data_IF_094436739498
#
_entry.id   IF_094436739498
#
_cell.length_a   1.000
_cell.length_b   1.000
_cell.length_c   1.000
_cell.angle_alpha   90.00
_cell.angle_beta   90.00
_cell.angle_gamma   90.00
#
_symmetry.space_group_name_H-M   'P 1'
#
loop_
_entity.id
_entity.type
_entity.pdbx_description
1 polymer ?
#
# COMPACT_ATOMS: atom_id res chain seq x y z
N UNK A 1 48.53 7.36 31.82
CA UNK A 1 47.00 7.83 31.01
C UNK A 1 46.91 9.05 30.73
N UNK A 2 46.54 9.66 29.69
CA UNK A 2 46.14 10.94 28.96
C UNK A 2 44.98 11.27 30.05
N UNK A 3 44.74 12.53 30.54
CA UNK A 3 43.46 13.00 30.90
C UNK A 3 42.74 13.66 29.79
N UNK A 4 41.83 13.18 29.32
CA UNK A 4 41.03 13.32 28.20
C UNK A 4 40.74 14.75 28.72
N UNK A 5 41.13 15.71 27.70
CA UNK A 5 40.99 17.05 27.98
C UNK A 5 39.23 17.32 27.67
N UNK A 6 38.32 17.84 28.99
CA UNK A 6 36.84 18.15 28.87
C UNK A 6 36.84 18.78 26.96
N UNK A 7 37.76 19.45 26.76
CA UNK A 7 37.26 20.03 25.11
C UNK A 7 37.47 18.79 24.37
N UNK A 8 38.19 17.78 24.22
CA UNK A 8 37.87 16.89 23.65
C UNK A 8 36.79 16.30 23.56
N UNK A 9 36.14 15.86 25.17
CA UNK A 9 34.83 14.71 25.08
C UNK A 9 33.68 16.12 24.32
N UNK A 10 33.97 17.35 24.81
CA UNK A 10 32.79 18.06 24.10
C UNK A 10 32.55 18.19 22.13
N UNK A 11 33.69 18.20 21.80
CA UNK A 11 34.10 18.19 20.45
C UNK A 11 33.43 16.64 19.67
N UNK A 12 33.21 15.27 20.37
CA UNK A 12 32.99 14.29 20.08
C UNK A 12 31.69 14.58 20.27
N UNK A 13 31.32 15.01 21.17
CA UNK A 13 29.77 15.09 21.51
C UNK A 13 29.06 15.97 20.49
N UNK A 14 29.80 16.67 20.15
CA UNK A 14 29.01 18.00 18.83
C UNK A 14 29.37 17.11 17.46
N UNK A 15 30.05 16.41 16.94
CA UNK A 15 30.33 15.82 15.87
C UNK A 15 29.56 14.47 15.92
N UNK A 16 28.98 13.68 16.56
CA UNK A 16 28.21 12.88 16.79
C UNK A 16 27.00 13.60 16.59
N UNK A 17 26.57 14.69 17.50
CA UNK A 17 24.88 15.04 16.75
C UNK A 17 24.87 15.66 15.93
N UNK A 18 25.83 16.24 15.07
CA UNK A 18 26.34 16.78 13.65
C UNK A 18 25.71 15.48 12.47
N UNK A 19 26.52 14.27 13.28
CA UNK A 19 26.38 13.29 12.07
C UNK A 19 24.69 12.78 11.96
N UNK A 20 24.58 12.57 13.41
CA UNK A 20 23.67 12.14 14.12
C UNK A 20 22.15 12.79 12.94
N UNK A 21 21.95 14.27 13.25
CA UNK A 21 20.99 15.16 12.61
C UNK A 21 20.90 14.87 10.86
N UNK A 22 22.42 14.82 10.14
CA UNK A 22 22.12 14.46 8.66
C UNK A 22 22.31 13.32 8.49
N UNK A 23 22.28 12.51 9.31
CA UNK A 23 21.84 10.71 9.17
C UNK A 23 20.49 10.85 8.82
N UNK A 24 19.35 11.48 9.89
CA UNK A 24 17.67 11.76 10.21
C UNK A 24 17.26 12.74 8.96
N UNK A 25 17.95 13.22 8.09
CA UNK A 25 17.77 13.91 7.26
C UNK A 25 17.93 13.22 6.01
N UNK A 26 18.96 12.64 5.61
CA UNK A 26 19.07 11.41 4.65
C UNK A 26 18.37 10.71 4.59
N UNK A 27 17.58 9.85 6.02
CA UNK A 27 16.75 8.91 5.75
C UNK A 27 14.95 9.48 5.71
N UNK A 28 14.67 10.69 5.96
CA UNK A 28 14.00 11.14 5.55
C UNK A 28 13.57 11.63 4.29
N UNK A 29 14.84 12.05 3.65
CA UNK A 29 14.86 11.88 2.25
C UNK A 29 14.71 10.78 0.94
N UNK A 30 15.45 9.19 1.72
CA UNK A 30 15.22 8.58 1.35
C UNK A 30 13.81 7.27 1.67
N UNK A 31 13.02 7.83 2.56
CA UNK A 31 11.59 7.57 2.53
C UNK A 31 10.99 8.19 1.50
N UNK A 32 10.48 7.33 0.43
CA UNK A 32 9.48 7.86 -0.68
C UNK A 32 8.37 8.83 -0.16
N UNK A 33 8.82 10.38 0.35
CA UNK A 33 7.65 11.42 0.56
C UNK A 33 5.88 10.45 -0.42
N UNK A 34 4.96 10.04 0.93
CA UNK A 34 3.88 9.84 0.06
C UNK A 34 3.22 10.73 -0.61
N UNK A 35 3.55 11.93 -0.26
CA UNK A 35 2.70 13.35 -0.91
C UNK A 35 3.63 13.75 -2.25
N UNK A 36 4.58 13.33 -3.16
CA UNK A 36 5.22 13.71 -4.27
C UNK A 36 5.62 11.95 -5.21
N UNK A 37 4.08 12.09 -5.08
CA UNK A 37 3.65 10.63 -6.17
C UNK A 37 2.88 11.50 -7.30
N UNK A 38 4.36 11.49 -8.23
CA UNK A 38 3.11 12.21 -9.69
C UNK A 38 2.09 10.91 -9.91
N UNK A 39 0.63 12.12 -10.18
CA UNK A 39 0.06 10.83 -10.92
C UNK A 39 -0.01 10.08 -12.09
N UNK A 40 1.37 9.67 -12.31
CA UNK A 40 1.68 8.96 -13.75
C UNK A 40 2.25 7.59 -13.19
N UNK A 41 1.16 7.24 -13.79
CA UNK A 41 1.52 5.09 -14.20
C UNK A 41 1.50 4.32 -13.03
N UNK A 42 2.34 5.12 -12.14
CA UNK A 42 2.22 4.20 -10.60
C UNK A 42 1.01 3.73 -10.13
N UNK A 43 0.61 5.10 -10.12
CA UNK A 43 -0.95 4.92 -8.89
C UNK A 43 -2.33 4.10 -9.21
N UNK A 44 -2.25 4.11 -10.43
CA UNK A 44 -2.88 2.62 -11.14
C UNK A 44 -2.70 1.08 -11.08
N UNK A 45 -1.17 1.01 -10.99
CA UNK A 45 -0.49 -0.20 -10.43
C UNK A 45 -1.01 -0.50 -8.92
N UNK A 46 -0.47 0.84 -8.34
CA UNK A 46 -1.09 0.87 -6.27
C UNK A 46 -2.53 0.39 -6.45
N UNK A 47 -2.78 1.12 -7.23
CA UNK A 47 -4.38 0.78 -7.04
C UNK A 47 -5.00 -0.84 -7.54
N UNK A 48 -4.31 -1.53 -8.21
CA UNK A 48 -4.97 -2.94 -8.47
C UNK A 48 -4.10 -3.65 -7.69
N UNK A 49 -2.83 -3.54 -6.87
CA UNK A 49 -2.13 -4.14 -5.79
C UNK A 49 -3.43 -3.97 -4.38
N UNK A 50 -3.84 -2.71 -4.29
CA UNK A 50 -4.11 -2.71 -3.30
C UNK A 50 -5.86 -3.20 -3.30
N UNK A 51 -6.03 -3.49 -4.48
CA UNK A 51 -7.45 -3.93 -4.88
C UNK A 51 -7.52 -5.36 -4.73
N UNK A 52 -6.51 -6.13 -5.16
CA UNK A 52 -6.49 -7.18 -4.41
C UNK A 52 -6.09 -7.80 -3.12
N UNK A 53 -5.15 -7.08 -2.07
CA UNK A 53 -5.38 -6.85 -0.78
C UNK A 53 -6.72 -7.14 -0.13
N UNK A 54 -7.08 -5.83 -0.73
CA UNK A 54 -8.83 -5.88 -0.14
C UNK A 54 -9.79 -7.09 0.02
N UNK A 55 -9.39 -7.50 -1.43
CA UNK A 55 -10.37 -8.70 -2.09
C UNK A 55 -10.02 -9.74 -1.47
N UNK A 56 -8.90 -10.07 -1.02
CA UNK A 56 -8.00 -11.28 -0.62
C UNK A 56 -8.35 -11.06 1.20
N UNK A 57 -8.44 -10.23 1.50
CA UNK A 57 -9.04 -9.57 2.75
C UNK A 57 -10.09 -10.37 3.28
N UNK A 58 -11.40 -10.30 2.17
CA UNK A 58 -12.71 -10.53 2.46
C UNK A 58 -12.96 -12.09 2.45
N UNK A 59 -11.76 -12.50 1.97
CA UNK A 59 -12.20 -13.81 1.14
C UNK A 59 -11.71 -14.93 2.78
N UNK A 60 -12.80 -16.06 2.78
CA UNK A 60 -12.46 -17.06 3.77
C UNK A 60 -11.45 -17.38 3.68
N UNK A 61 -10.77 -17.82 2.49
CA UNK A 61 -9.61 -18.64 2.09
C UNK A 61 -8.57 -17.74 1.07
N UNK A 62 -7.92 -16.89 1.56
CA UNK A 62 -7.16 -16.28 0.48
C UNK A 62 -6.28 -16.95 0.07
N UNK A 63 -5.39 -17.98 0.36
CA UNK A 63 -4.45 -19.08 -0.03
C UNK A 63 -4.91 -19.81 -0.99
N UNK A 64 -6.12 -20.05 -1.07
CA UNK A 64 -6.58 -20.44 -2.42
C UNK A 64 -7.31 -20.08 -3.55
N UNK A 65 -7.51 -18.72 -3.51
CA UNK A 65 -8.08 -17.74 -4.51
C UNK A 65 -7.11 -17.31 -5.01
N UNK A 66 -7.63 -17.30 -6.78
CA UNK A 66 -6.60 -16.96 -7.51
C UNK A 66 -7.43 -15.41 -8.33
N UNK A 67 -6.55 -14.82 -8.45
CA UNK A 67 -7.19 -13.41 -9.05
C UNK A 67 -6.75 -13.53 -10.51
N UNK A 68 -7.63 -12.80 -11.35
CA UNK A 68 -6.95 -12.61 -13.33
C UNK A 68 -7.74 -12.10 -13.47
N UNK A 69 -7.78 -11.70 -15.07
CA UNK A 69 -8.27 -11.09 -15.51
C UNK A 69 -8.39 -9.11 -15.71
N UNK A 70 -7.52 -8.79 -14.82
CA UNK A 70 -7.62 -7.06 -13.99
C UNK A 70 -7.38 -6.37 -14.89
N UNK A 71 -8.43 -5.49 -15.08
CA UNK A 71 -8.24 -4.28 -15.65
C UNK A 71 -8.29 -3.20 -14.70
N UNK A 72 -8.03 -1.79 -15.19
CA UNK A 72 -7.60 -1.05 -14.45
C UNK A 72 -8.49 0.27 -15.96
N UNK A 73 -9.55 0.76 -14.89
CA UNK A 73 -9.83 2.13 -15.58
C UNK A 73 -9.63 3.55 -15.02
N UNK A 74 -9.13 4.59 -15.26
CA UNK A 74 -8.91 5.85 -14.60
C UNK A 74 -10.56 6.53 -14.94
N UNK A 75 -11.05 6.72 -13.76
CA UNK A 75 -12.14 7.48 -14.04
C UNK A 75 -11.93 9.41 -13.52
N UNK A 76 -10.67 9.82 -14.04
CA UNK A 76 -10.15 11.19 -13.46
C UNK A 76 -10.86 11.42 -12.15
N UNK A 77 -10.13 12.96 -11.82
CA UNK A 77 -9.77 12.99 -10.40
C UNK A 77 -9.38 12.21 -9.34
N UNK A 78 -8.21 11.71 -9.86
CA UNK A 78 -7.16 10.83 -8.87
C UNK A 78 -8.05 9.76 -8.40
N UNK A 79 -9.21 9.00 -9.08
CA UNK A 79 -10.00 7.81 -9.10
C UNK A 79 -10.19 6.60 -10.11
N UNK A 80 -9.39 5.67 -9.59
CA UNK A 80 -9.03 4.49 -10.19
C UNK A 80 -10.17 3.20 -10.15
N UNK A 81 -11.01 2.52 -10.96
CA UNK A 81 -11.83 1.49 -10.99
C UNK A 81 -10.68 0.16 -11.41
N UNK A 82 -10.84 -0.61 -10.47
CA UNK A 82 -10.53 -2.30 -11.07
C UNK A 82 -11.67 -3.10 -10.43
N UNK A 83 -11.39 -3.54 -11.87
CA UNK A 83 -12.19 -5.18 -11.73
C UNK A 83 -11.31 -6.28 -12.35
N UNK A 84 -11.85 -7.00 -12.27
CA UNK A 84 -11.10 -8.62 -12.53
C UNK A 84 -12.25 -9.96 -11.68
N UNK A 85 -11.72 -10.89 -11.98
CA UNK A 85 -12.43 -11.46 -11.17
C UNK A 85 -11.22 -12.91 -10.22
N UNK A 86 -12.26 -13.21 -9.49
CA UNK A 86 -11.60 -14.49 -8.13
C UNK A 86 -11.74 -15.68 -7.82
N UNK A 87 -11.44 -16.58 -8.68
CA UNK A 87 -11.49 -17.91 -8.51
C UNK A 87 -11.40 -18.51 -6.98
N UNK A 88 -12.58 -18.70 -5.76
CA UNK A 88 -12.35 -18.73 -4.58
C UNK A 88 -13.01 -19.87 -4.20
N UNK A 89 -12.95 -20.95 -3.27
CA UNK A 89 -13.69 -21.96 -2.57
C UNK A 89 -14.71 -21.15 -1.53
N UNK A 90 -16.09 -21.42 -1.94
CA UNK A 90 -17.27 -20.90 -0.82
C UNK A 90 -17.52 -21.78 0.24
N UNK A 91 -18.03 -21.53 0.75
CA UNK A 91 -18.72 -22.27 2.26
C UNK A 91 -18.12 -23.69 1.92
N UNK A 92 -19.05 -24.37 0.84
CA UNK A 92 -18.72 -25.39 0.89
C UNK A 92 -17.49 -26.37 0.50
N UNK A 93 -16.70 -25.25 -0.03
CA UNK A 93 -15.02 -25.52 -0.29
C UNK A 93 -15.29 -26.03 -2.09
N UNK A 94 -16.01 -25.59 -2.59
CA UNK A 94 -16.04 -25.23 -4.11
C UNK A 94 -15.32 -24.37 -4.57
N UNK A 95 -14.49 -24.35 -5.45
CA UNK A 95 -14.11 -23.37 -6.65
C UNK A 95 -15.20 -23.03 -7.21
N UNK A 96 -15.39 -21.19 -6.96
CA UNK A 96 -16.33 -20.41 -7.82
C UNK A 96 -15.46 -19.31 -8.37
N UNK A 97 -16.12 -19.14 -9.23
CA UNK A 97 -15.30 -18.07 -10.08
C UNK A 97 -16.19 -16.34 -9.51
N UNK A 98 -16.17 -15.44 -8.89
CA UNK A 98 -16.81 -14.45 -8.51
C UNK A 98 -15.96 -13.01 -9.39
N UNK A 99 -16.61 -11.91 -9.81
CA UNK A 99 -16.28 -10.91 -10.10
C UNK A 99 -16.18 -9.54 -9.52
N UNK A 100 -15.03 -9.14 -9.20
CA UNK A 100 -14.58 -8.17 -8.85
C UNK A 100 -14.55 -6.72 -9.28
N UNK A 101 -15.45 -6.04 -8.19
CA UNK A 101 -14.81 -4.07 -8.74
C UNK A 101 -15.21 -3.43 -7.15
N UNK A 102 -13.40 -2.95 -7.06
CA UNK A 102 -13.25 -1.97 -6.25
C UNK A 102 -12.92 -0.47 -6.99
N UNK A 103 -13.65 0.71 -6.52
CA UNK A 103 -13.30 2.16 -6.27
C UNK A 103 -12.48 2.81 -5.54
N UNK A 104 -11.07 2.86 -5.67
CA UNK A 104 -10.37 3.89 -4.87
C UNK A 104 -10.36 5.50 -5.17
N UNK A 105 -10.56 6.14 -4.36
CA UNK A 105 -9.97 7.53 -4.69
C UNK A 105 -8.67 7.65 -3.95
N UNK A 106 -7.80 8.60 -4.57
CA UNK A 106 -6.20 8.23 -4.39
C UNK A 106 -6.55 10.12 -4.15
N UNK A 107 -6.66 10.63 -3.03
CA UNK A 107 -6.64 12.14 -2.66
C UNK A 107 -4.68 12.19 -1.70
N UNK A 108 -4.60 13.24 -2.24
CA UNK A 108 -2.87 13.26 -1.29
C UNK A 108 -2.12 13.18 -0.15
N UNK A 109 -3.14 12.13 0.71
CA UNK A 109 -3.21 12.02 2.11
C UNK A 109 -3.55 10.29 2.36
N UNK A 110 -4.64 9.98 1.33
CA UNK A 110 -5.20 8.58 1.93
C UNK A 110 -5.83 7.74 0.37
N UNK A 111 -5.62 7.09 0.83
CA UNK A 111 -6.59 5.74 -0.30
C UNK A 111 -7.58 5.22 0.49
N UNK A 112 -8.41 5.83 -0.05
CA UNK A 112 -10.09 5.52 0.09
C UNK A 112 -10.72 4.38 -0.69
N UNK A 113 -10.81 3.31 -0.21
CA UNK A 113 -11.98 2.43 -0.74
C UNK A 113 -13.29 3.11 -0.95
N UNK A 114 -14.04 3.60 -2.18
CA UNK A 114 -14.70 3.87 -2.22
C UNK A 114 -16.15 3.15 -2.52
N UNK A 115 -15.65 2.04 -3.18
CA UNK A 115 -16.94 0.96 -3.25
C UNK A 115 -16.00 -0.52 -3.38
N UNK A 116 -16.57 -1.58 -2.73
CA UNK A 116 -16.05 -2.08 -3.48
C UNK A 116 -17.55 -3.40 -3.58
N UNK A 117 -17.90 -3.96 -5.34
CA UNK A 117 -18.90 -4.49 -5.21
C UNK A 117 -18.40 -6.05 -5.70
N UNK A 118 -19.16 -6.82 -5.29
CA UNK A 118 -19.39 -8.24 -6.19
C UNK A 118 -20.10 -9.39 -5.43
N UNK A 119 -20.11 -10.31 -6.82
CA UNK A 119 -20.99 -11.93 -6.13
C UNK A 119 -20.57 -12.18 -4.75
N UNK A 120 -21.88 -13.04 -4.53
CA UNK A 120 -21.60 -13.40 -3.17
C UNK A 120 -20.83 -14.59 -3.01
N UNK A 121 -20.08 -15.27 -3.86
CA UNK A 121 -18.99 -15.72 -3.63
C UNK A 121 -17.83 -15.14 -2.96
N UNK A 122 -17.80 -13.89 -2.78
CA UNK A 122 -16.29 -12.83 -2.58
C UNK A 122 -16.53 -11.95 -1.58
N UNK A 123 -17.93 -11.73 -1.22
CA UNK A 123 -18.73 -10.88 -0.17
C UNK A 123 -18.08 -11.08 1.12
N UNK A 124 -17.65 -9.85 1.55
CA UNK A 124 -16.18 -9.72 2.69
C UNK A 124 -17.36 -9.87 3.81
N UNK A 125 -16.82 -11.09 5.08
CA UNK A 125 -17.87 -11.40 5.86
C UNK A 125 -18.35 -10.39 6.60
N UNK A 126 -19.36 -9.95 6.73
CA UNK A 126 -20.00 -9.25 7.39
C UNK A 126 -20.21 -9.36 9.06
#
# INVERSE_FOLDING_TARGET
MKKDSPVAIFLIIVVLTVIGILGVIYLQNAIPDPAKVNANRGDAEKAAIRCEEVVKAGLRNAAKATLSGQRIKDLGENRFQVNGNVDAPNASGIIVRGNYNCIFNFNSKSFDLLSLEGDDVWKPLQ
#
